data_IF_290609854301
#
_entry.id   IF_290609854301
#
_cell.length_a   1.000
_cell.length_b   1.000
_cell.length_c   1.000
_cell.angle_alpha   90.00
_cell.angle_beta   90.00
_cell.angle_gamma   90.00
#
_symmetry.space_group_name_H-M   'P 1'
#
loop_
_entity.id
_entity.type
_entity.pdbx_description
1 polymer ?
#
# COMPACT_ATOMS: atom_id res chain seq x y z
N UNK A 1 -1.07 -5.08 -18.72
CA UNK A 1 -0.03 -5.04 -18.03
C UNK A 1 0.53 -4.16 -17.28
N UNK A 2 0.66 -4.45 -16.19
CA UNK A 2 1.83 -3.69 -15.29
C UNK A 2 3.29 -3.77 -15.31
N UNK A 3 3.59 -2.53 -16.17
CA UNK A 3 5.62 -2.40 -16.47
C UNK A 3 6.07 -2.19 -15.67
N UNK A 4 7.38 -1.98 -15.59
CA UNK A 4 8.11 -1.48 -14.28
C UNK A 4 8.53 -0.08 -14.74
N UNK A 5 7.90 0.43 -15.80
CA UNK A 5 7.93 1.90 -16.14
C UNK A 5 6.62 2.42 -15.27
N UNK A 6 5.42 1.81 -15.20
CA UNK A 6 4.13 1.93 -14.43
C UNK A 6 4.58 2.11 -13.42
N UNK A 7 5.72 0.94 -12.33
CA UNK A 7 5.65 1.10 -11.31
C UNK A 7 6.46 2.50 -10.92
N UNK A 8 7.70 2.44 -11.59
CA UNK A 8 8.49 3.99 -11.34
C UNK A 8 7.79 5.07 -11.68
N UNK A 9 6.78 5.19 -12.70
CA UNK A 9 5.94 6.42 -12.39
C UNK A 9 4.73 6.84 -11.21
N UNK A 10 4.58 5.49 -10.92
CA UNK A 10 3.56 5.47 -9.28
C UNK A 10 4.66 5.70 -8.05
N UNK A 11 6.07 5.36 -8.37
CA UNK A 11 6.68 5.33 -7.21
C UNK A 11 7.16 7.07 -7.37
N UNK A 12 7.82 7.82 -8.26
CA UNK A 12 7.84 8.92 -8.64
C UNK A 12 6.61 10.20 -7.81
N UNK A 13 5.38 9.98 -8.48
CA UNK A 13 4.48 10.18 -8.45
C UNK A 13 4.05 10.36 -6.56
N UNK A 14 4.18 9.27 -5.83
CA UNK A 14 3.80 9.14 -4.57
C UNK A 14 4.61 9.70 -3.61
N UNK A 15 5.91 9.79 -4.17
CA UNK A 15 6.97 10.17 -3.35
C UNK A 15 6.68 11.81 -3.11
N UNK A 16 6.19 12.29 -4.28
CA UNK A 16 5.64 13.77 -4.02
C UNK A 16 4.46 14.14 -4.05
N UNK A 17 3.56 12.99 -3.40
CA UNK A 17 2.10 13.43 -3.46
C UNK A 17 1.53 13.70 -1.84
N UNK A 18 0.67 14.37 -1.36
CA UNK A 18 0.01 14.46 0.39
C UNK A 18 -0.83 13.75 -0.22
N UNK A 19 -0.82 12.92 0.69
CA UNK A 19 -1.57 11.96 0.49
C UNK A 19 -3.26 12.38 2.00
N UNK A 20 -4.18 12.77 1.51
CA UNK A 20 -5.10 12.62 2.66
C UNK A 20 -5.45 10.97 3.70
N UNK A 21 -4.90 11.40 4.49
CA UNK A 21 -4.59 10.47 5.45
C UNK A 21 -5.69 9.88 6.38
N UNK A 22 -6.48 8.58 6.58
CA UNK A 22 -7.35 8.17 7.82
C UNK A 22 -6.80 7.20 9.06
N UNK A 23 -6.98 7.26 9.85
CA UNK A 23 -6.88 6.00 10.71
C UNK A 23 -7.12 4.66 10.36
N UNK A 24 -6.69 3.61 9.60
CA UNK A 24 -7.18 1.97 9.42
C UNK A 24 -7.85 1.84 10.45
N UNK A 25 -9.28 1.77 10.41
CA UNK A 25 -9.80 0.49 11.60
C UNK A 25 -9.46 -0.51 11.93
N UNK A 26 -8.77 -1.66 10.65
CA UNK A 26 -8.82 -2.89 10.95
C UNK A 26 -7.32 -3.04 11.45
N UNK A 27 -6.30 -2.06 11.94
CA UNK A 27 -5.32 -2.32 12.06
C UNK A 27 -5.08 -2.23 13.87
N UNK A 28 -6.55 -2.40 14.10
CA UNK A 28 -6.75 -2.31 15.87
C UNK A 28 -6.55 -3.39 16.59
N UNK A 29 -6.71 -4.58 16.25
CA UNK A 29 -6.66 -5.70 16.72
C UNK A 29 -5.04 -6.36 16.57
N UNK A 30 -4.10 -5.76 15.89
CA UNK A 30 -2.44 -6.04 16.01
C UNK A 30 -1.33 -5.32 15.38
N UNK A 31 -1.74 -4.04 15.60
CA UNK A 31 -0.82 -2.92 15.56
C UNK A 31 -0.62 -2.47 17.01
N UNK A 32 0.17 -1.83 17.92
CA UNK A 32 0.60 -1.27 18.72
C UNK A 32 0.55 0.17 18.71
N UNK A 33 0.81 0.65 17.67
CA UNK A 33 0.19 2.08 17.03
C UNK A 33 -0.60 2.35 15.87
N UNK A 34 -1.30 3.64 16.20
CA UNK A 34 -2.03 3.67 14.42
C UNK A 34 -1.70 3.46 13.41
N UNK A 35 -1.76 3.37 12.48
CA UNK A 35 -2.04 3.45 11.30
C UNK A 35 -2.71 3.93 10.18
N UNK A 36 -2.24 5.10 9.49
CA UNK A 36 -3.15 5.95 8.80
C UNK A 36 -2.73 5.39 7.53
N UNK A 37 -4.07 5.28 6.55
CA UNK A 37 -4.11 5.09 5.03
C UNK A 37 -4.77 5.95 4.40
N UNK A 38 -4.56 5.98 3.00
CA UNK A 38 -5.22 6.63 1.98
C UNK A 38 -5.78 5.73 0.71
N UNK A 39 -6.85 5.35 0.27
CA UNK A 39 -7.26 4.51 -0.30
C UNK A 39 -7.01 5.12 -1.89
N UNK A 40 -6.35 4.51 -2.72
CA UNK A 40 -6.04 5.29 -4.10
C UNK A 40 -6.77 4.88 -5.13
N UNK A 41 -7.13 2.86 -4.96
CA UNK A 41 -8.16 2.23 -5.94
C UNK A 41 -8.65 1.25 -4.90
N UNK A 42 -10.15 1.36 -4.72
CA UNK A 42 -10.99 0.28 -4.10
C UNK A 42 -11.73 -0.62 -5.06
N UNK A 43 -12.11 -1.93 -4.72
CA UNK A 43 -13.16 -2.57 -5.39
C UNK A 43 -13.94 -2.77 -4.32
N UNK A 44 -15.12 -2.96 -5.51
CA UNK A 44 -16.50 -3.10 -4.51
C UNK A 44 -17.43 -2.99 -5.55
N UNK A 45 -19.36 -2.63 -5.09
CA UNK A 45 -19.86 -2.94 -6.46
C UNK A 45 -19.56 -1.60 -7.31
N UNK A 46 -19.29 -0.70 -6.97
CA UNK A 46 -18.34 0.53 -8.19
C UNK A 46 -16.71 0.45 -7.92
N UNK A 47 -16.14 0.07 -8.76
CA UNK A 47 -14.63 0.41 -8.52
C UNK A 47 -14.39 1.98 -8.59
N UNK A 48 -13.49 2.39 -7.57
CA UNK A 48 -13.81 3.56 -7.55
C UNK A 48 -11.90 4.19 -7.70
N UNK A 49 -11.42 5.40 -8.27
CA UNK A 49 -10.06 5.83 -8.16
C UNK A 49 -10.14 7.29 -7.80
N UNK A 50 -8.90 7.79 -7.19
CA UNK A 50 -8.41 8.81 -6.47
C UNK A 50 -7.99 9.66 -7.13
N UNK A 51 -9.16 10.30 -8.45
CA UNK A 51 -8.29 11.11 -9.31
C UNK A 51 -7.65 12.47 -9.13
N UNK A 52 -8.56 12.86 -7.67
CA UNK A 52 -8.42 14.66 -7.47
C UNK A 52 -6.46 14.70 -7.01
N UNK A 53 -5.99 13.46 -6.43
CA UNK A 53 -4.17 13.63 -6.16
C UNK A 53 -3.51 12.80 -6.80
N UNK A 54 -3.85 12.46 -8.82
CA UNK A 54 -3.17 11.80 -9.64
C UNK A 54 -3.01 12.64 -10.54
N UNK A 55 -2.21 12.74 -11.41
CA UNK A 55 -1.58 12.80 -12.75
C UNK A 55 -2.56 12.27 -13.67
N UNK A 56 -3.09 12.68 -14.87
CA UNK A 56 -3.63 11.90 -15.72
C UNK A 56 -2.68 10.75 -16.17
N UNK A 57 -1.77 10.73 -15.87
CA UNK A 57 -0.64 9.51 -16.34
C UNK A 57 -0.77 8.13 -15.25
N UNK A 58 -0.58 9.25 -13.74
CA UNK A 58 -1.15 7.97 -12.95
C UNK A 58 -2.47 7.38 -12.86
N UNK A 59 -2.96 8.04 -12.87
CA UNK A 59 -4.71 7.93 -13.33
C UNK A 59 -4.84 6.48 -14.26
N UNK A 60 -4.66 6.59 -15.82
CA UNK A 60 -4.55 5.69 -16.72
C UNK A 60 -3.97 4.00 -15.75
N UNK A 61 -2.65 4.55 -15.35
CA UNK A 61 -2.07 3.22 -14.96
C UNK A 61 -3.24 2.61 -13.44
N UNK A 62 -3.60 3.61 -12.81
CA UNK A 62 -4.49 2.88 -11.59
C UNK A 62 -5.64 2.21 -13.00
N UNK A 63 -6.37 2.74 -13.51
CA UNK A 63 -7.77 2.07 -14.71
C UNK A 63 -7.34 1.14 -15.10
N UNK A 64 -5.94 0.78 -14.61
CA UNK A 64 -5.51 -1.38 -15.79
C UNK A 64 -6.11 -2.00 -14.87
N UNK A 65 -6.92 -2.96 -15.66
CA UNK A 65 -7.71 -4.05 -14.80
C UNK A 65 -7.11 -4.80 -13.78
N UNK A 66 -5.89 -4.75 -14.26
CA UNK A 66 -4.60 -6.04 -13.46
C UNK A 66 -4.56 -4.98 -12.18
N UNK A 67 -4.63 -3.96 -11.77
CA UNK A 67 -4.75 -3.36 -10.12
C UNK A 67 -6.09 -3.53 -9.76
N UNK A 68 -6.27 -4.76 -8.60
CA UNK A 68 -8.21 -4.87 -7.89
C UNK A 68 -8.06 -3.22 -7.20
N UNK A 69 -7.07 -3.29 -6.22
CA UNK A 69 -6.51 -1.91 -5.39
C UNK A 69 -5.60 -1.50 -5.04
N UNK A 70 -5.76 -0.41 -4.34
CA UNK A 70 -3.94 0.41 -3.92
C UNK A 70 -4.40 1.17 -2.73
N UNK A 71 -3.57 0.65 -1.72
CA UNK A 71 -3.62 1.78 -0.98
C UNK A 71 -2.02 2.64 -0.72
N UNK A 72 -2.11 3.62 -0.08
CA UNK A 72 -1.36 4.28 0.63
C UNK A 72 -1.38 4.19 2.17
N UNK A 73 -0.21 3.66 2.91
CA UNK A 73 -0.03 3.29 4.52
C UNK A 73 1.42 4.06 4.95
N UNK A 74 1.24 4.55 6.08
CA UNK A 74 2.32 5.04 6.79
C UNK A 74 2.19 4.97 8.08
N UNK A 75 3.42 4.60 8.44
CA UNK A 75 3.35 4.25 9.76
C UNK A 75 5.05 4.58 10.60
N UNK A 76 4.38 4.92 11.75
CA UNK A 76 5.14 6.10 12.78
C UNK A 76 6.23 4.85 13.27
N UNK A 77 7.40 5.51 13.24
CA UNK A 77 8.69 4.84 13.91
C UNK A 77 8.17 4.35 15.73
N UNK A 78 8.88 2.59 15.77
CA UNK A 78 8.36 1.88 16.50
C UNK A 78 6.68 1.66 16.46
N UNK A 79 6.31 1.36 15.15
CA UNK A 79 5.52 0.29 15.16
C UNK A 79 5.75 -1.02 14.35
N UNK A 80 4.69 -1.81 15.38
CA UNK A 80 5.03 -3.15 15.42
C UNK A 80 3.71 -3.97 15.25
N UNK A 81 3.50 -4.40 13.95
CA UNK A 81 2.34 -5.27 13.40
C UNK A 81 2.50 -6.94 13.83
N UNK A 82 2.11 -7.30 14.67
CA UNK A 82 1.80 -9.01 15.39
C UNK A 82 1.66 -9.79 13.81
N UNK A 83 2.15 -10.57 13.65
CA UNK A 83 1.43 -11.77 13.04
C UNK A 83 0.00 -11.66 12.44
N UNK A 84 -0.49 -11.80 11.51
CA UNK A 84 -1.97 -11.96 10.71
C UNK A 84 -2.07 -12.01 9.41
N UNK A 85 -2.99 -12.65 8.90
CA UNK A 85 -3.49 -12.32 7.35
C UNK A 85 -4.79 -11.41 7.46
N UNK A 86 -4.32 -10.95 6.00
CA UNK A 86 -5.42 -9.50 5.85
C UNK A 86 -6.46 -10.46 5.21
N UNK A 87 -7.58 -10.32 5.37
CA UNK A 87 -8.86 -10.79 5.20
C UNK A 87 -8.99 -10.60 3.34
N UNK A 88 -8.84 -9.16 3.17
CA UNK A 88 -8.78 -9.27 1.65
C UNK A 88 -7.87 -9.85 0.55
N UNK A 89 -6.65 -10.45 0.81
CA UNK A 89 -5.74 -11.29 0.11
C UNK A 89 -6.27 -12.42 0.16
N UNK A 90 -6.98 -13.12 1.22
CA UNK A 90 -7.22 -14.63 1.20
C UNK A 90 -8.60 -15.31 0.86
N UNK A 91 -8.70 -16.62 0.09
CA UNK A 91 -7.43 -16.81 -0.28
C UNK A 91 -6.83 -16.23 -1.38
N UNK A 92 -5.24 -16.23 -1.17
CA UNK A 92 -4.61 -15.58 -2.02
C UNK A 92 -4.61 -16.04 -3.99
N UNK A 93 -5.53 -14.88 -4.68
CA UNK A 93 -5.50 -15.51 -5.97
C UNK A 93 -4.87 -13.86 -6.91
N UNK A 94 -4.00 -12.99 -5.56
CA UNK A 94 -3.14 -12.01 -6.07
C UNK A 94 -2.21 -11.73 -5.44
N UNK A 95 -1.29 -10.69 -6.69
CA UNK A 95 0.39 -10.97 -6.37
C UNK A 95 0.02 -9.24 -5.97
N UNK A 96 1.08 -9.46 -4.24
CA UNK A 96 1.09 -8.47 -3.44
C UNK A 96 1.85 -7.34 -4.35
N UNK A 97 2.05 -6.09 -4.57
CA UNK A 97 3.29 -5.30 -4.81
C UNK A 97 2.90 -4.21 -4.01
N UNK A 98 4.93 -4.09 -3.16
CA UNK A 98 4.74 -3.21 -2.15
C UNK A 98 5.85 -1.97 -2.83
N UNK A 99 6.01 -1.01 -2.42
CA UNK A 99 6.87 0.45 -3.00
C UNK A 99 6.94 1.15 -1.88
N UNK A 100 8.32 0.47 -1.27
CA UNK A 100 8.93 1.37 -0.14
C UNK A 100 9.22 3.06 -0.39
N UNK A 101 8.56 3.68 0.40
CA UNK A 101 8.69 5.36 -0.65
C UNK A 101 9.89 5.94 0.38
N UNK A 102 9.81 6.09 1.51
CA UNK A 102 10.34 6.06 2.82
C UNK A 102 10.83 5.17 3.63
N UNK A 103 12.00 4.83 3.85
CA UNK A 103 12.93 4.13 4.80
C UNK A 103 13.59 4.83 5.64
N UNK A 104 13.54 5.16 7.02
CA UNK A 104 14.52 5.62 7.45
C UNK A 104 15.94 5.17 7.91
N UNK A 105 15.55 3.74 8.36
CA UNK A 105 16.87 2.92 8.33
C UNK A 105 16.69 1.49 8.30
N UNK A 106 17.58 1.04 7.08
CA UNK A 106 16.79 -0.24 6.69
C UNK A 106 17.24 -1.54 7.91
N UNK A 107 18.02 -1.12 8.36
CA UNK A 107 18.19 -2.23 9.33
C UNK A 107 17.01 -2.70 10.80
N UNK A 108 16.22 -1.53 10.36
CA UNK A 108 15.59 -1.40 12.19
C UNK A 108 14.20 -1.74 10.82
N UNK A 109 13.43 -1.32 9.91
CA UNK A 109 12.34 -1.98 8.54
C UNK A 109 12.27 -3.07 8.40
N UNK A 110 11.64 -3.85 8.51
CA UNK A 110 11.57 -5.28 8.24
C UNK A 110 9.82 -5.80 8.33
N UNK A 111 10.15 -7.33 7.51
CA UNK A 111 8.98 -7.92 7.70
C UNK A 111 8.97 -9.49 7.91
N UNK A 112 8.24 -10.39 8.64
CA UNK A 112 8.93 -11.55 9.14
C UNK A 112 7.75 -12.34 7.26
N UNK A 113 7.91 -13.00 6.65
CA UNK A 113 7.10 -13.62 5.80
C UNK A 113 7.53 -15.03 5.69
N UNK A 114 6.44 -16.20 6.07
CA UNK A 114 6.37 -17.63 5.84
C UNK A 114 8.07 -17.86 7.08
N UNK A 115 8.29 -16.72 8.47
CA UNK A 115 8.79 -17.45 9.38
C UNK A 115 10.26 -16.76 8.86
N UNK A 116 10.65 -16.04 7.76
CA UNK A 116 11.55 -15.50 7.20
C UNK A 116 11.48 -13.78 7.05
N UNK A 117 12.94 -13.47 7.65
CA UNK A 117 13.01 -11.78 7.46
C UNK A 117 13.47 -11.14 6.19
N UNK A 118 12.39 -10.35 5.96
CA UNK A 118 12.66 -9.27 4.93
C UNK A 118 12.87 -8.26 5.16
N UNK A 119 13.76 -7.50 4.77
CA UNK A 119 14.42 -6.22 5.20
C UNK A 119 13.51 -5.40 3.86
N UNK A 120 12.63 -4.70 4.07
CA UNK A 120 12.59 -3.26 3.24
C UNK A 120 13.35 -2.42 2.34
#
# INVERSE_FOLDING_TARGET
>A
MITKNDLNTIFKWAKNTDFPLKKAPTAEGYSNKDIYISWLKGAGKKVFIRKKIMTEEVADIFLKDEIIFATFSTFESGTILNPHRDPDVYPCRYKRIQLPLKIPNRNHCFMIWDGKKVLW
#
